data_IF_643605278536
#
_entry.id   IF_643605278536
#
_cell.length_a   1.000
_cell.length_b   1.000
_cell.length_c   1.000
_cell.angle_alpha   90.00
_cell.angle_beta   90.00
_cell.angle_gamma   90.00
#
_symmetry.space_group_name_H-M   'P 1'
#
loop_
_entity.id
_entity.type
_entity.pdbx_description
1 polymer ?
#
# COMPACT_ATOMS: atom_id res chain seq x y z
N UNK A 1 10.86 2.10 8.51
CA UNK A 1 11.64 0.76 8.97
C UNK A 1 11.89 0.22 7.53
N UNK A 2 10.72 -0.59 7.02
CA UNK A 2 10.64 -1.28 5.90
C UNK A 2 12.02 -1.05 4.86
N UNK A 3 12.30 0.72 4.86
CA UNK A 3 13.16 1.21 3.25
C UNK A 3 15.11 0.71 4.01
N UNK A 4 14.40 0.97 4.88
CA UNK A 4 16.28 0.25 5.94
C UNK A 4 16.86 -0.78 6.19
N UNK A 5 15.62 -1.62 6.01
CA UNK A 5 15.29 -3.27 6.25
C UNK A 5 16.12 -3.49 4.44
N UNK A 6 15.12 -3.31 3.77
CA UNK A 6 15.50 -3.93 2.31
C UNK A 6 16.76 -2.81 1.71
N UNK A 7 16.92 -2.10 1.82
CA UNK A 7 18.17 -1.11 1.61
C UNK A 7 19.30 -1.81 2.23
N UNK A 8 19.17 -2.23 3.64
CA UNK A 8 20.46 -3.02 4.28
C UNK A 8 20.20 -4.05 3.71
N UNK A 9 19.47 -4.80 2.88
CA UNK A 9 19.46 -6.26 2.06
C UNK A 9 20.34 -6.48 0.74
N UNK A 10 21.05 -4.89 0.52
CA UNK A 10 21.13 -4.38 -1.27
C UNK A 10 19.83 -4.91 -2.04
N UNK A 11 18.84 -4.72 -1.60
CA UNK A 11 17.56 -4.60 -2.67
C UNK A 11 17.27 -3.01 -3.05
N UNK A 12 16.86 -2.84 -4.05
CA UNK A 12 16.18 -1.72 -4.77
C UNK A 12 15.09 -0.88 -3.96
N UNK A 13 15.21 0.03 -3.65
CA UNK A 13 13.68 0.45 -2.59
C UNK A 13 13.13 1.93 -3.41
N UNK A 14 12.24 1.73 -4.42
CA UNK A 14 11.56 3.09 -4.78
C UNK A 14 10.11 3.50 -3.80
N UNK A 15 9.67 4.51 -4.75
CA UNK A 15 8.56 5.04 -3.67
C UNK A 15 7.27 5.75 -4.46
N UNK A 16 6.41 5.42 -4.46
CA UNK A 16 5.37 5.60 -5.28
C UNK A 16 4.29 6.21 -4.06
N UNK A 17 3.44 7.83 -4.29
CA UNK A 17 2.45 7.80 -3.94
C UNK A 17 1.50 7.90 -4.59
N UNK A 18 0.34 7.90 -4.41
CA UNK A 18 -1.03 7.66 -5.10
C UNK A 18 -2.11 8.86 -4.04
N UNK A 19 -2.79 9.67 -4.71
CA UNK A 19 -3.81 10.48 -3.69
C UNK A 19 -3.78 11.51 -3.78
N UNK A 20 -3.00 12.09 -5.13
CA UNK A 20 -2.69 13.46 -5.69
C UNK A 20 -1.90 13.71 -6.92
N UNK A 21 -1.15 14.46 -6.54
CA UNK A 21 0.03 14.04 -7.85
C UNK A 21 0.71 12.67 -7.80
N UNK A 22 0.61 11.94 -9.11
CA UNK A 22 1.63 11.04 -9.18
C UNK A 22 3.08 11.87 -9.11
N UNK A 23 3.63 11.47 -8.14
CA UNK A 23 5.09 11.48 -7.52
C UNK A 23 6.02 10.12 -7.42
N UNK A 24 7.30 9.85 -8.42
CA UNK A 24 8.14 8.68 -7.56
C UNK A 24 9.11 9.53 -7.96
N UNK A 25 9.61 8.00 -6.56
CA UNK A 25 11.20 8.29 -6.24
C UNK A 25 11.74 6.41 -6.90
N UNK A 26 12.45 7.01 -8.05
CA UNK A 26 12.75 5.74 -8.74
C UNK A 26 13.91 4.72 -8.11
N UNK A 27 13.19 3.31 -7.81
CA UNK A 27 14.36 2.66 -7.27
C UNK A 27 15.91 2.56 -6.95
N UNK A 28 16.20 2.70 -6.05
CA UNK A 28 18.11 2.77 -6.16
C UNK A 28 18.66 2.18 -4.74
N UNK A 29 19.82 1.70 -4.74
CA UNK A 29 20.57 1.03 -3.49
C UNK A 29 21.55 2.44 -2.72
N UNK A 30 21.18 3.37 -3.22
CA UNK A 30 22.32 4.59 -2.75
C UNK A 30 22.15 4.77 -1.57
N UNK A 31 23.53 4.69 -0.63
CA UNK A 31 23.03 5.47 1.11
C UNK A 31 22.57 6.16 1.46
N UNK A 32 22.23 7.31 0.44
CA UNK A 32 21.12 8.10 0.67
C UNK A 32 19.80 8.16 0.05
N UNK A 33 19.47 7.02 -0.04
CA UNK A 33 18.28 6.84 -0.91
C UNK A 33 17.17 6.78 0.31
N UNK A 34 17.77 6.03 1.50
CA UNK A 34 17.25 6.83 2.92
C UNK A 34 16.42 8.24 3.02
N UNK A 35 17.27 9.20 2.89
CA UNK A 35 17.33 10.71 2.70
C UNK A 35 16.45 10.97 1.88
N UNK A 36 16.14 10.30 0.68
CA UNK A 36 15.57 10.71 -0.46
C UNK A 36 14.26 10.22 -0.11
N UNK A 37 13.93 9.51 0.77
CA UNK A 37 12.59 8.64 1.12
C UNK A 37 12.24 9.94 2.03
N UNK A 38 12.97 9.76 2.72
CA UNK A 38 12.45 10.49 3.89
C UNK A 38 12.16 12.15 3.51
N UNK A 39 12.65 12.91 2.42
CA UNK A 39 12.60 14.29 1.75
C UNK A 39 11.06 13.84 1.04
N UNK A 40 11.02 12.68 0.37
CA UNK A 40 9.83 12.93 -0.44
C UNK A 40 8.31 12.38 0.20
N UNK A 41 8.52 12.01 1.73
CA UNK A 41 7.68 11.76 2.47
C UNK A 41 7.50 12.70 3.46
N UNK A 42 8.35 13.51 3.35
CA UNK A 42 7.71 15.53 3.91
C UNK A 42 7.29 16.27 2.92
N UNK A 43 7.62 16.29 1.30
CA UNK A 43 6.95 17.18 0.29
C UNK A 43 5.51 16.57 0.10
N UNK A 44 5.09 14.88 0.47
CA UNK A 44 3.99 14.39 0.18
C UNK A 44 3.24 14.96 0.79
N UNK A 45 3.26 15.09 1.88
CA UNK A 45 2.57 15.59 3.24
C UNK A 45 1.73 16.98 3.01
N UNK A 46 2.57 17.67 2.38
CA UNK A 46 2.62 19.41 1.71
C UNK A 46 1.52 18.88 0.89
N UNK A 47 1.30 18.11 -0.36
CA UNK A 47 0.72 18.14 -1.91
C UNK A 47 -0.37 17.29 -1.45
N UNK A 48 -1.14 16.60 -0.64
CA UNK A 48 -1.93 16.22 -0.75
C UNK A 48 -3.30 17.13 -0.84
N UNK A 49 -2.79 18.47 -1.42
CA UNK A 49 -3.67 19.32 -1.20
C UNK A 49 -3.81 19.95 -2.76
N UNK A 50 -4.82 19.74 -3.58
CA UNK A 50 -5.03 20.49 -5.00
C UNK A 50 -3.99 20.50 -6.15
N UNK A 51 -3.62 19.27 -6.60
CA UNK A 51 -3.31 19.43 -8.27
C UNK A 51 -3.14 18.07 -8.61
N UNK A 52 -4.20 17.77 -10.09
CA UNK A 52 -4.03 16.72 -10.75
C UNK A 52 -4.36 15.65 -10.62
N UNK A 53 -5.82 14.55 -11.68
CA UNK A 53 -6.90 13.98 -10.88
C UNK A 53 -6.66 12.88 -12.31
N UNK A 54 -6.36 12.41 -12.87
CA UNK A 54 -6.33 11.44 -14.26
C UNK A 54 -5.36 9.98 -14.31
N UNK A 55 -4.56 9.97 -12.87
CA UNK A 55 -3.33 8.82 -13.51
C UNK A 55 -4.20 7.91 -12.34
N UNK A 56 -5.03 6.84 -12.64
CA UNK A 56 -5.53 5.52 -12.47
C UNK A 56 -4.45 4.16 -12.24
N UNK A 57 -3.73 4.61 -13.31
CA UNK A 57 -2.84 3.44 -13.68
C UNK A 57 -1.30 3.91 -13.73
N UNK A 58 -0.48 2.39 -13.29
CA UNK A 58 1.38 2.61 -12.88
C UNK A 58 1.36 2.49 -14.61
N UNK A 59 2.59 3.64 -15.10
CA UNK A 59 2.84 3.47 -16.50
C UNK A 59 3.95 2.04 -16.60
N UNK A 60 3.22 1.43 -17.74
CA UNK A 60 4.70 0.48 -18.00
C UNK A 60 6.40 0.51 -17.93
N UNK A 61 6.63 -0.31 -17.38
CA UNK A 61 8.40 0.50 -17.05
C UNK A 61 8.43 1.28 -16.19
N UNK A 62 7.53 1.80 -15.36
CA UNK A 62 8.16 2.19 -13.76
C UNK A 62 8.65 1.15 -12.82
N UNK A 63 8.11 0.02 -12.76
CA UNK A 63 8.84 -0.60 -11.67
C UNK A 63 9.55 -1.97 -12.36
N UNK A 64 10.46 -1.96 -11.71
CA UNK A 64 12.22 -3.38 -12.32
C UNK A 64 11.12 -4.52 -12.22
N UNK A 65 11.58 -5.53 -13.28
CA UNK A 65 11.03 -7.54 -12.94
C UNK A 65 11.44 -7.43 -11.73
N UNK A 66 10.20 -8.26 -11.67
CA UNK A 66 10.31 -9.11 -9.97
C UNK A 66 9.81 -8.09 -8.90
N UNK A 67 9.63 -7.00 -9.10
CA UNK A 67 9.74 -5.73 -7.86
C UNK A 67 8.16 -6.25 -7.04
N UNK A 68 8.60 -6.39 -5.75
CA UNK A 68 7.58 -6.53 -4.65
C UNK A 68 7.12 -4.96 -4.48
N UNK A 69 5.58 -4.93 -4.55
CA UNK A 69 4.66 -3.89 -4.45
C UNK A 69 4.14 -4.09 -2.69
N UNK A 70 4.35 -2.92 -2.00
CA UNK A 70 3.87 -2.80 -0.64
C UNK A 70 3.13 -1.78 -0.50
N UNK A 71 1.82 -1.84 -0.40
CA UNK A 71 1.05 -0.86 -0.49
C UNK A 71 0.40 -0.20 0.55
N UNK A 72 0.44 0.86 1.06
CA UNK A 72 0.30 1.52 2.42
C UNK A 72 -0.90 2.58 1.75
N UNK A 73 -2.56 1.74 2.25
CA UNK A 73 -3.86 2.48 1.83
C UNK A 73 -5.24 2.64 2.99
N UNK A 74 -5.11 3.48 2.58
CA UNK A 74 -6.78 3.22 4.16
C UNK A 74 -8.11 2.69 3.43
N UNK A 75 -7.62 2.15 1.74
CA UNK A 75 -8.52 1.26 1.13
C UNK A 75 -9.88 1.66 0.36
N UNK A 76 -9.86 3.42 0.40
CA UNK A 76 -10.74 4.37 0.55
C UNK A 76 -11.17 4.72 -0.82
N UNK A 77 -9.98 4.90 -1.45
CA UNK A 77 -9.60 5.75 -3.00
C UNK A 77 -9.93 4.48 -3.96
N UNK A 78 -10.82 4.33 -5.25
CA UNK A 78 -11.23 3.12 -6.13
C UNK A 78 -9.68 3.83 -7.01
N UNK A 79 -9.20 4.55 -7.44
CA UNK A 79 -8.08 4.37 -8.37
C UNK A 79 -6.83 4.12 -7.71
N UNK A 80 -6.98 3.87 -6.69
CA UNK A 80 -5.69 3.08 -5.71
C UNK A 80 -5.97 1.95 -5.95
N UNK A 81 -7.28 1.48 -5.48
CA UNK A 81 -7.54 -0.08 -5.89
C UNK A 81 -7.35 -0.60 -6.95
N UNK A 82 -8.00 0.28 -8.05
CA UNK A 82 -7.84 -0.34 -9.57
C UNK A 82 -6.03 -0.46 -9.75
N UNK A 83 -5.55 0.48 -9.53
CA UNK A 83 -3.50 0.54 -9.87
C UNK A 83 -2.94 -0.68 -9.07
N UNK A 84 -3.86 -1.15 -8.03
CA UNK A 84 -3.22 -2.48 -7.15
C UNK A 84 -3.29 -3.57 -7.75
N UNK A 85 -5.24 -3.56 -8.33
CA UNK A 85 -5.46 -4.74 -9.08
C UNK A 85 -5.25 -4.81 -10.49
N UNK A 86 -4.51 -3.95 -11.42
CA UNK A 86 -3.82 -3.47 -12.44
C UNK A 86 -2.00 -4.05 -12.02
N UNK A 87 -1.38 -4.06 -10.64
CA UNK A 87 -0.15 -4.36 -10.79
C UNK A 87 -0.29 -5.99 -10.82
N UNK A 88 -1.55 -6.49 -9.76
CA UNK A 88 -1.59 -7.76 -9.78
C UNK A 88 -1.55 -8.73 -10.99
N UNK A 89 -2.33 -8.32 -12.08
CA UNK A 89 -2.81 -8.51 -13.21
C UNK A 89 -1.20 -8.76 -14.20
N UNK A 90 -1.05 -7.80 -13.79
CA UNK A 90 0.80 -7.59 -14.54
C UNK A 90 1.90 -8.82 -14.07
N UNK A 91 1.09 -9.24 -12.99
CA UNK A 91 2.01 -10.27 -12.19
C UNK A 91 2.71 -9.89 -11.32
N UNK A 92 3.06 -8.46 -10.88
CA UNK A 92 3.39 -8.25 -9.49
C UNK A 92 3.08 -8.79 -8.26
N UNK A 93 4.16 -9.63 -7.54
CA UNK A 93 3.25 -9.72 -5.91
C UNK A 93 3.06 -8.55 -5.76
N UNK A 94 1.75 -8.06 -4.72
CA UNK A 94 0.83 -7.23 -3.93
C UNK A 94 1.08 -7.63 -2.77
N UNK A 95 1.37 -6.71 -1.86
CA UNK A 95 0.78 -6.82 -0.69
C UNK A 95 0.18 -5.50 -0.27
N UNK A 96 -1.25 -5.45 0.33
CA UNK A 96 -1.85 -4.13 0.98
C UNK A 96 -1.55 -4.31 2.34
N UNK A 97 -0.89 -2.92 2.92
CA UNK A 97 -1.52 -2.79 4.62
C UNK A 97 -2.43 -1.79 4.32
N UNK A 98 -3.71 -2.18 5.40
CA UNK A 98 -4.46 -1.06 5.27
C UNK A 98 -4.22 -0.19 6.80
N UNK A 99 -3.87 1.02 6.30
CA UNK A 99 -3.46 1.84 7.48
C UNK A 99 -4.98 2.51 8.55
N UNK A 100 -5.87 2.22 8.18
CA UNK A 100 -7.38 2.39 9.06
C UNK A 100 -7.30 1.57 10.27
N UNK A 101 -6.82 2.12 11.29
CA UNK A 101 -7.11 1.78 12.66
C UNK A 101 -8.79 1.44 13.15
N UNK A 102 -9.33 0.31 12.11
CA UNK A 102 -10.71 0.11 12.18
C UNK A 102 -10.58 0.68 14.14
N UNK A 103 -10.20 -0.47 15.14
CA UNK A 103 -10.73 -0.15 16.66
C UNK A 103 -10.70 1.14 17.13
N UNK A 104 -10.44 1.98 16.59
CA UNK A 104 -10.33 3.53 16.95
C UNK A 104 -11.54 4.00 16.21
N UNK A 105 -12.40 3.81 15.59
CA UNK A 105 -13.23 4.08 14.76
C UNK A 105 -14.25 3.97 15.42
N UNK A 106 -14.94 4.72 16.23
CA UNK A 106 -16.20 4.60 17.14
C UNK A 106 -17.30 4.89 16.60
N UNK A 107 -18.43 4.17 16.64
CA UNK A 107 -19.89 4.72 16.02
C UNK A 107 -20.68 5.91 16.50
N UNK A 108 -20.89 6.84 15.86
CA UNK A 108 -21.85 8.06 16.39
C UNK A 108 -23.01 7.80 17.00
N UNK A 109 -23.33 8.63 17.98
CA UNK A 109 -24.29 8.33 19.18
C UNK A 109 -26.13 8.03 18.55
N UNK A 110 -26.55 7.45 19.09
CA UNK A 110 -28.04 6.95 18.36
C UNK A 110 -27.62 5.51 17.38
N UNK A 111 -29.08 5.17 17.09
CA UNK A 111 -29.75 4.58 16.62
C UNK A 111 -28.71 4.94 14.40
N UNK A 112 -29.06 6.05 13.97
CA UNK A 112 -28.48 5.99 12.71
C UNK A 112 -27.13 5.83 12.76
N UNK A 113 -26.11 6.06 13.68
CA UNK A 113 -24.85 6.16 13.99
C UNK A 113 -24.35 4.67 14.13
N UNK A 114 -24.96 3.91 14.51
CA UNK A 114 -24.63 2.37 14.82
C UNK A 114 -25.28 1.76 13.47
N UNK A 115 -25.97 1.98 12.36
CA UNK A 115 -26.30 1.41 11.23
C UNK A 115 -25.13 2.27 10.20
N UNK A 116 -24.95 3.41 10.38
CA UNK A 116 -23.50 3.79 9.65
C UNK A 116 -22.19 3.35 9.73
N UNK A 117 -21.94 2.90 11.28
CA UNK A 117 -20.68 2.20 11.51
C UNK A 117 -20.72 0.74 11.17
N UNK A 118 -22.37 0.05 10.69
CA UNK A 118 -21.84 -1.14 10.42
C UNK A 118 -22.00 -1.13 8.61
N UNK A 119 -22.55 -0.39 8.38
CA UNK A 119 -22.60 -0.57 6.80
C UNK A 119 -20.99 -0.02 6.36
N UNK A 120 -20.01 1.09 7.30
CA UNK A 120 -18.94 1.49 6.88
C UNK A 120 -17.96 -0.16 7.06
N UNK A 121 -18.30 -1.26 8.03
CA UNK A 121 -17.70 -2.17 8.65
C UNK A 121 -18.10 -3.40 6.85
N UNK A 122 -18.98 -3.45 7.23
CA UNK A 122 -19.44 -4.46 6.09
C UNK A 122 -18.27 -3.77 4.38
N UNK A 123 -18.66 -2.45 3.80
CA UNK A 123 -17.97 -1.96 3.23
C UNK A 123 -16.51 -2.37 2.91
N UNK A 124 -16.12 -2.19 4.08
CA UNK A 124 -14.50 -2.10 4.44
C UNK A 124 -14.18 -4.10 4.12
N UNK A 125 -15.23 -5.14 5.08
CA UNK A 125 -14.79 -6.31 4.77
C UNK A 125 -15.12 -6.47 3.03
N UNK A 126 -16.08 -6.06 2.36
CA UNK A 126 -15.89 -5.70 0.89
C UNK A 126 -14.97 -6.14 0.72
N UNK A 127 -14.06 -4.64 0.53
CA UNK A 127 -12.87 -4.63 -0.04
C UNK A 127 -11.90 -5.60 0.11
N UNK A 128 -11.50 -6.13 1.33
CA UNK A 128 -10.53 -6.98 1.89
C UNK A 128 -11.01 -8.19 1.26
N UNK A 129 -12.45 -8.50 0.88
CA UNK A 129 -12.80 -10.25 0.52
C UNK A 129 -12.47 -9.76 -0.95
N UNK A 130 -12.81 -8.80 -1.72
CA UNK A 130 -12.31 -8.60 -3.02
C UNK A 130 -11.07 -9.10 -3.45
N UNK A 131 -10.28 -8.13 -2.58
CA UNK A 131 -8.58 -8.25 -2.90
C UNK A 131 -8.35 -9.64 -2.58
N UNK A 132 -8.63 -10.16 -1.67
CA UNK A 132 -8.21 -11.62 -1.27
C UNK A 132 -8.81 -12.52 -2.46
N UNK A 133 -10.04 -12.18 -2.88
CA UNK A 133 -10.50 -13.18 -3.77
C UNK A 133 -9.61 -12.97 -5.11
N UNK A 134 -8.81 -11.67 -5.21
CA UNK A 134 -7.67 -11.37 -6.53
C UNK A 134 -6.30 -11.98 -5.83
N UNK A 135 -6.12 -12.62 -4.89
CA UNK A 135 -4.49 -13.25 -4.67
C UNK A 135 -3.91 -11.76 -3.99
N UNK A 136 -4.72 -10.98 -3.57
CA UNK A 136 -4.02 -9.80 -2.97
C UNK A 136 -4.27 -9.40 -1.52
N UNK A 137 -2.98 -10.45 -0.87
CA UNK A 137 -3.08 -10.19 0.90
C UNK A 137 -3.38 -8.70 1.23
N UNK A 138 -4.29 -8.57 2.11
CA UNK A 138 -4.56 -7.33 3.14
C UNK A 138 -4.80 -7.68 4.37
N UNK A 139 -3.38 -6.82 4.81
CA UNK A 139 -3.22 -6.69 6.42
C UNK A 139 -3.69 -5.24 7.31
N UNK A 140 -4.35 -5.64 8.38
CA UNK A 140 -4.76 -4.09 9.26
C UNK A 140 -3.39 -3.53 9.86
N UNK A 141 -3.19 -2.74 9.82
CA UNK A 141 -1.74 -1.89 10.59
C UNK A 141 -2.01 -0.26 11.35
N UNK A 142 -2.67 -0.79 12.55
CA UNK A 142 -3.06 0.20 13.22
C UNK A 142 -1.68 1.60 13.76
N UNK A 143 -0.78 1.20 13.47
CA UNK A 143 0.45 1.98 13.65
C UNK A 143 0.55 1.69 15.44
N UNK A 144 -0.15 0.89 16.28
CA UNK A 144 0.42 0.60 17.57
C UNK A 144 0.95 -0.45 17.22
N UNK A 145 1.11 -1.58 16.62
CA UNK A 145 2.40 -2.56 16.76
C UNK A 145 3.46 -2.24 15.52
N UNK A 146 4.11 -2.89 15.71
CA UNK A 146 5.26 -2.84 14.67
C UNK A 146 5.20 -3.24 13.11
N UNK A 147 5.28 -2.98 12.27
CA UNK A 147 4.40 -2.97 10.55
C UNK A 147 5.09 -4.40 10.78
N UNK A 148 6.54 -4.88 11.28
CA UNK A 148 6.86 -6.10 10.24
C UNK A 148 5.93 -7.52 11.28
N UNK A 149 5.44 -6.96 12.81
CA UNK A 149 4.61 -7.96 12.98
C UNK A 149 3.39 -8.19 12.23
N UNK A 150 2.80 -7.38 11.71
CA UNK A 150 1.78 -6.94 10.86
C UNK A 150 2.23 -7.45 9.32
N UNK A 151 3.18 -7.49 9.15
CA UNK A 151 3.47 -8.19 7.59
C UNK A 151 4.10 -9.83 8.11
N UNK A 152 4.08 -10.04 8.92
CA UNK A 152 4.68 -11.54 9.24
C UNK A 152 3.20 -12.15 9.27
N UNK A 153 2.51 -11.64 9.86
CA UNK A 153 1.08 -12.62 9.02
C UNK A 153 0.40 -12.71 7.83
N UNK A 154 1.30 -12.33 6.83
CA UNK A 154 1.28 -12.48 5.79
C UNK A 154 1.79 -14.09 5.73
N UNK A 155 1.35 -14.90 4.67
CA UNK A 155 2.12 -16.39 3.98
C UNK A 155 2.55 -15.55 2.74
N UNK A 156 3.93 -15.06 2.88
CA UNK A 156 4.80 -14.19 1.95
C UNK A 156 4.37 -14.87 0.16
N UNK A 157 3.71 -13.98 0.23
CA UNK A 157 3.68 -15.13 -1.63
C UNK A 157 5.01 -15.67 -1.85
N UNK A 158 4.98 -16.95 -2.29
CA UNK A 158 5.82 -17.81 -2.36
C UNK A 158 6.73 -16.87 -3.03
N UNK A 159 8.16 -17.30 -2.57
CA UNK A 159 9.47 -17.40 -3.29
C UNK A 159 9.45 -18.43 -4.39
N UNK A 160 9.02 -18.12 -5.37
CA UNK A 160 8.34 -19.44 -6.40
C UNK A 160 9.09 -18.83 -7.82
N UNK A 161 9.82 -17.87 -8.13
CA UNK A 161 10.41 -17.76 -8.80
C UNK A 161 11.64 -17.23 -9.44
N UNK A 162 12.23 -17.71 -8.23
CA UNK A 162 13.82 -17.43 -8.38
C UNK A 162 14.72 -19.04 -8.11
N UNK A 163 13.45 -20.17 -8.53
CA UNK A 163 14.29 -21.50 -8.97
C UNK A 163 13.64 -21.86 -10.40
N UNK A 164 14.08 -21.68 -11.10
CA UNK A 164 13.16 -21.69 -12.80
C UNK A 164 13.99 -20.92 -13.96
N UNK A 165 15.06 -21.46 -14.16
CA UNK A 165 15.64 -21.74 -15.27
C UNK A 165 16.25 -20.65 -15.93
#
# INVERSE_FOLDING_TARGET
>A
VLARHYLGRKDRVGLVSFGGLLHWLSASHARTQIYRIVDYLLEVDVQLSYAWKDIQVLPRGTLPPLALVIAFSPLEDERALHALVDLRSRGFPVIVVDTVAEELVAPMPGAPGAVAHHAWRLAREGVHFRFATLGIPVVGWSGRESLQAALAAVPMLGRRERAGR
#
